data_IF_744919330559
#
_entry.id   IF_744919330559
#
_cell.length_a   1.000
_cell.length_b   1.000
_cell.length_c   1.000
_cell.angle_alpha   90.00
_cell.angle_beta   90.00
_cell.angle_gamma   90.00
#
_symmetry.space_group_name_H-M   'P 1'
#
loop_
_entity.id
_entity.type
_entity.pdbx_description
1 polymer ?
#
# COMPACT_ATOMS: atom_id res chain seq x y z
N UNK A 1 14.36 -7.45 11.36
CA UNK A 1 15.38 -6.50 11.12
C UNK A 1 16.84 -7.44 11.39
N UNK A 2 16.75 -7.10 13.22
CA UNK A 2 18.07 -7.56 14.08
C UNK A 2 18.35 -8.73 13.88
N UNK A 3 17.25 -10.16 13.32
CA UNK A 3 17.59 -11.26 12.92
C UNK A 3 18.50 -11.42 11.42
N UNK A 4 18.55 -10.48 10.87
CA UNK A 4 19.02 -10.72 9.50
C UNK A 4 18.30 -10.54 8.22
N UNK A 5 16.91 -10.38 8.49
CA UNK A 5 15.85 -10.65 7.53
C UNK A 5 15.32 -9.72 6.69
N UNK A 6 15.17 -10.06 5.35
CA UNK A 6 14.72 -9.09 4.62
C UNK A 6 13.07 -9.11 4.63
N UNK A 7 12.03 -8.24 4.70
CA UNK A 7 10.59 -8.58 5.36
C UNK A 7 10.10 -7.81 4.11
N UNK A 8 8.82 -8.56 3.86
CA UNK A 8 7.34 -8.50 3.58
C UNK A 8 6.37 -7.58 3.93
N UNK A 9 5.89 -6.41 4.26
CA UNK A 9 4.78 -6.11 4.86
C UNK A 9 4.18 -5.66 4.11
N UNK A 10 2.84 -6.78 4.08
CA UNK A 10 1.44 -6.95 3.36
C UNK A 10 0.28 -6.53 4.29
N UNK A 11 -0.19 -6.02 4.18
CA UNK A 11 -1.69 -4.91 4.78
C UNK A 11 -2.06 -4.33 3.51
N UNK A 12 -3.80 -4.38 4.26
CA UNK A 12 -4.54 -3.17 3.34
C UNK A 12 -3.89 -1.92 3.30
N UNK A 13 -4.56 -1.12 2.40
CA UNK A 13 -4.67 0.28 1.90
C UNK A 13 -5.19 0.79 3.80
N UNK A 14 -4.30 1.92 3.86
CA UNK A 14 -4.53 3.21 4.66
C UNK A 14 -4.05 2.80 6.10
N UNK A 15 -3.82 1.50 6.47
CA UNK A 15 -3.72 1.09 7.70
C UNK A 15 -2.30 1.38 8.63
N UNK A 16 -1.55 1.85 7.75
CA UNK A 16 -0.11 2.61 8.31
C UNK A 16 1.14 1.90 7.91
N UNK A 17 1.08 1.11 6.54
CA UNK A 17 2.46 1.23 6.30
C UNK A 17 3.54 2.34 6.15
N UNK A 18 3.08 2.73 5.67
CA UNK A 18 4.63 3.81 5.40
C UNK A 18 4.20 4.93 6.56
N UNK A 19 3.83 5.11 7.31
CA UNK A 19 4.43 5.40 8.64
C UNK A 19 4.85 4.80 9.56
N UNK A 20 4.30 3.56 9.80
CA UNK A 20 5.58 2.47 10.23
C UNK A 20 6.83 2.60 9.98
N UNK A 21 6.63 2.07 7.87
CA UNK A 21 8.25 2.69 7.43
C UNK A 21 8.73 3.49 7.77
N UNK A 22 8.33 4.62 8.09
CA UNK A 22 8.95 5.92 7.89
C UNK A 22 9.46 6.08 9.80
N UNK A 23 8.51 5.64 10.46
CA UNK A 23 9.06 5.24 12.28
C UNK A 23 10.18 4.43 12.41
N UNK A 24 10.17 3.20 12.03
CA UNK A 24 11.39 2.25 11.71
C UNK A 24 12.70 2.66 11.20
N UNK A 25 12.26 3.68 10.55
CA UNK A 25 13.68 4.90 9.24
C UNK A 25 14.23 5.61 11.12
N UNK A 26 13.42 6.24 11.30
CA UNK A 26 13.41 7.62 12.12
C UNK A 26 14.36 6.57 13.44
N UNK A 27 13.87 5.59 14.16
CA UNK A 27 14.56 4.68 15.07
C UNK A 27 15.91 4.01 14.44
N UNK A 28 16.07 2.98 13.05
CA UNK A 28 17.16 3.02 12.76
C UNK A 28 18.03 3.77 12.48
N UNK A 29 17.64 5.08 12.17
CA UNK A 29 18.93 6.38 12.36
C UNK A 29 19.24 7.09 13.56
N UNK A 30 18.32 6.56 14.08
CA UNK A 30 18.77 7.27 15.64
C UNK A 30 19.99 6.12 16.43
N UNK A 31 20.35 4.98 16.06
CA UNK A 31 21.39 3.80 16.18
C UNK A 31 22.12 4.15 15.19
N UNK A 32 22.38 5.08 14.22
CA UNK A 32 23.27 5.33 13.52
C UNK A 32 23.48 4.29 12.11
N UNK A 33 22.54 3.43 12.05
CA UNK A 33 21.94 2.94 10.55
C UNK A 33 22.16 4.00 9.76
N UNK A 34 22.52 3.55 8.03
CA UNK A 34 22.13 4.44 6.85
C UNK A 34 20.40 4.12 6.58
N UNK A 35 19.96 4.76 6.32
CA UNK A 35 18.62 4.58 5.62
C UNK A 35 17.98 5.29 4.40
N UNK A 36 17.12 4.50 3.36
CA UNK A 36 16.56 5.10 2.38
C UNK A 36 15.22 4.41 1.88
N UNK A 37 14.94 4.82 1.66
CA UNK A 37 13.45 5.48 1.32
C UNK A 37 13.01 5.58 0.19
N UNK A 38 12.54 4.07 -0.63
CA UNK A 38 12.00 4.61 -2.40
C UNK A 38 10.38 4.63 -2.31
N UNK A 39 9.36 5.66 -2.85
CA UNK A 39 8.58 5.23 -3.15
C UNK A 39 8.21 5.14 -4.46
N UNK A 40 7.58 4.26 -4.73
CA UNK A 40 6.76 4.21 -6.27
C UNK A 40 5.59 4.58 -6.17
N UNK A 41 5.09 4.98 -5.88
CA UNK A 41 3.04 5.19 -5.86
C UNK A 41 3.28 5.70 -7.17
N UNK A 42 4.17 6.98 -7.36
CA UNK A 42 3.51 7.36 -8.73
C UNK A 42 4.60 7.15 -10.20
N UNK A 43 4.95 6.05 -9.49
CA UNK A 43 6.51 5.12 -11.10
C UNK A 43 5.32 4.72 -11.86
N UNK A 44 5.51 4.92 -12.84
CA UNK A 44 4.93 4.30 -14.03
C UNK A 44 6.00 3.54 -14.86
N UNK A 45 7.22 3.57 -15.03
CA UNK A 45 8.07 3.28 -16.12
C UNK A 45 9.33 2.68 -15.28
N UNK A 46 10.36 1.63 -16.04
CA UNK A 46 11.43 1.30 -15.32
C UNK A 46 12.26 2.51 -15.03
N UNK A 47 12.18 3.17 -16.38
CA UNK A 47 13.36 4.28 -15.84
C UNK A 47 13.00 5.49 -15.05
N UNK A 48 11.66 5.53 -14.89
CA UNK A 48 11.19 5.77 -13.24
C UNK A 48 11.39 5.55 -12.09
N UNK A 49 11.62 3.95 -12.19
CA UNK A 49 11.85 2.88 -10.91
C UNK A 49 13.47 3.27 -10.45
N UNK A 50 14.42 3.58 -11.66
CA UNK A 50 15.74 3.72 -11.34
C UNK A 50 16.12 4.73 -11.56
N UNK A 51 15.40 6.21 -11.79
CA UNK A 51 15.33 7.81 -11.24
C UNK A 51 15.32 7.67 -9.48
N UNK A 52 14.27 7.00 -9.32
CA UNK A 52 13.76 7.22 -7.78
C UNK A 52 14.73 6.49 -6.54
N UNK A 53 15.24 5.21 -7.55
CA UNK A 53 16.38 4.48 -6.54
C UNK A 53 17.49 5.24 -6.62
N UNK A 54 18.41 6.16 -7.89
CA UNK A 54 19.22 7.16 -7.25
C UNK A 54 18.93 8.50 -6.66
N UNK A 55 17.42 8.78 -6.77
CA UNK A 55 17.08 10.33 -6.09
C UNK A 55 17.20 9.46 -4.72
N UNK A 56 16.76 8.44 -4.44
CA UNK A 56 16.54 8.31 -2.68
C UNK A 56 18.18 7.98 -2.26
N UNK A 57 19.06 7.23 -2.57
CA UNK A 57 20.47 6.76 -2.60
C UNK A 57 21.43 8.31 -2.43
N UNK A 58 20.97 9.26 -3.23
CA UNK A 58 21.74 10.70 -3.65
C UNK A 58 21.36 11.11 -1.95
N UNK A 59 19.81 11.06 -1.87
CA UNK A 59 19.23 12.06 -0.64
C UNK A 59 19.77 11.58 0.59
N UNK A 60 19.85 9.99 0.98
CA UNK A 60 20.08 9.56 2.24
C UNK A 60 22.26 9.65 2.44
N UNK A 61 22.51 10.45 1.56
CA UNK A 61 24.08 10.33 1.53
C UNK A 61 24.72 8.83 1.79
N UNK A 62 24.33 8.07 1.85
CA UNK A 62 24.50 6.86 1.45
C UNK A 62 26.44 6.47 0.71
N UNK A 63 25.64 6.73 -0.37
CA UNK A 63 26.93 6.70 -1.66
C UNK A 63 27.87 7.93 -1.60
N UNK A 64 28.07 8.77 -0.42
CA UNK A 64 29.55 9.37 -0.74
C UNK A 64 30.01 8.90 0.61
N UNK A 65 30.31 7.64 1.26
CA UNK A 65 30.89 6.88 2.10
C UNK A 65 31.52 6.11 1.88
N UNK A 66 30.77 5.33 0.28
CA UNK A 66 31.48 4.22 -0.50
C UNK A 66 31.93 4.13 -1.79
N UNK A 67 32.90 6.12 -1.72
CA UNK A 67 33.51 6.20 -3.24
C UNK A 67 34.78 5.93 -3.60
N UNK A 68 35.17 4.82 -2.56
CA UNK A 68 36.61 4.02 -3.30
C UNK A 68 36.19 2.70 -3.42
N UNK A 69 35.28 2.99 -5.18
CA UNK A 69 34.93 2.26 -6.36
C UNK A 69 34.14 2.06 -7.34
N UNK A 70 32.94 3.36 -7.05
CA UNK A 70 31.85 3.51 -7.56
C UNK A 70 32.37 4.48 -9.34
N UNK A 71 31.53 3.67 -10.07
CA UNK A 71 31.83 4.07 -11.37
C UNK A 71 32.03 5.63 -11.76
N UNK A 72 32.74 6.21 -12.31
CA UNK A 72 32.54 7.87 -12.60
C UNK A 72 31.18 7.65 -13.39
N UNK A 73 30.89 6.75 -14.17
CA UNK A 73 29.43 7.15 -14.63
C UNK A 73 27.88 7.22 -13.54
N UNK A 74 28.29 6.30 -12.41
CA UNK A 74 27.41 6.75 -11.40
C UNK A 74 27.43 7.91 -10.42
N UNK A 75 28.65 8.17 -10.33
CA UNK A 75 29.37 9.82 -9.56
C UNK A 75 28.42 10.81 -9.89
N UNK A 76 28.79 10.66 -11.37
CA UNK A 76 27.57 11.75 -12.43
C UNK A 76 25.92 11.94 -12.02
N UNK A 77 25.81 10.76 -12.24
CA UNK A 77 24.22 10.62 -12.28
C UNK A 77 24.04 10.92 -10.71
N UNK A 78 24.55 10.74 -9.49
CA UNK A 78 24.33 11.18 -8.33
C UNK A 78 24.60 12.56 -8.41
N UNK A 79 25.26 13.31 -8.48
CA UNK A 79 25.86 14.63 -8.54
C UNK A 79 24.56 15.55 -9.43
N UNK A 80 24.40 14.88 -10.24
CA UNK A 80 23.21 15.27 -11.47
C UNK A 80 21.91 15.48 -10.40
N UNK A 81 21.46 14.92 -9.61
CA UNK A 81 20.46 14.46 -8.90
C UNK A 81 20.41 15.52 -7.84
N UNK A 82 21.68 15.55 -6.89
CA UNK A 82 21.98 16.16 -6.23
C UNK A 82 21.53 17.79 -6.46
N UNK A 83 22.20 18.54 -7.72
CA UNK A 83 22.16 19.72 -7.76
C UNK A 83 21.06 20.36 -8.93
N UNK A 84 19.89 19.28 -9.19
CA UNK A 84 18.47 18.99 -9.89
C UNK A 84 17.70 19.31 -8.48
N UNK A 85 17.48 20.24 -7.32
CA UNK A 85 16.62 20.16 -6.32
C UNK A 85 15.38 19.97 -6.86
N UNK A 86 14.80 20.37 -8.10
CA UNK A 86 13.70 20.42 -8.71
C UNK A 86 13.55 19.83 -9.61
N UNK A 87 12.47 18.89 -10.21
CA UNK A 87 11.65 18.02 -10.75
C UNK A 87 12.79 16.87 -11.74
N UNK A 88 11.64 16.27 -12.14
CA UNK A 88 12.15 14.41 -12.59
C UNK A 88 13.50 14.35 -13.60
N UNK A 89 14.64 14.05 -13.51
CA UNK A 89 15.72 13.49 -14.42
C UNK A 89 15.30 12.76 -15.33
N UNK A 90 15.30 13.12 -16.52
CA UNK A 90 14.79 12.21 -17.50
C UNK A 90 15.48 11.29 -17.85
N UNK A 91 16.18 10.01 -17.04
CA UNK A 91 17.31 9.26 -17.22
C UNK A 91 16.83 8.52 -18.85
N UNK A 92 16.85 8.64 -20.28
CA UNK A 92 17.18 7.70 -21.47
C UNK A 92 18.39 7.07 -21.55
N UNK A 93 17.78 5.50 -21.39
CA UNK A 93 18.59 4.81 -21.92
C UNK A 93 18.84 4.76 -23.53
N UNK A 94 19.41 5.19 -23.68
CA UNK A 94 19.84 5.11 -25.58
C UNK A 94 20.32 3.98 -26.06
N UNK A 95 21.13 3.43 -24.93
CA UNK A 95 21.04 1.53 -25.50
C UNK A 95 20.94 0.67 -23.86
N UNK A 96 20.47 -0.37 -24.44
CA UNK A 96 20.47 -1.81 -23.76
C UNK A 96 21.84 -1.81 -22.68
N UNK A 97 22.92 -1.40 -23.16
CA UNK A 97 24.28 -1.73 -22.14
C UNK A 97 24.22 -0.82 -21.25
N UNK A 98 23.40 0.39 -21.48
CA UNK A 98 23.74 1.39 -20.64
C UNK A 98 22.76 0.86 -19.10
N UNK A 99 21.64 0.25 -19.50
CA UNK A 99 20.60 0.08 -18.45
C UNK A 99 20.82 -0.91 -17.51
N UNK A 100 22.05 -2.04 -18.15
CA UNK A 100 22.56 -3.28 -17.76
C UNK A 100 23.75 -2.67 -16.72
N UNK A 101 24.45 -1.95 -16.73
CA UNK A 101 25.56 -1.08 -16.50
C UNK A 101 25.30 -0.52 -15.38
N UNK A 102 24.40 0.11 -15.26
CA UNK A 102 23.50 1.24 -14.31
C UNK A 102 22.93 0.11 -12.85
N UNK A 103 22.17 -0.64 -13.88
CA UNK A 103 22.19 -1.82 -12.47
C UNK A 103 23.37 -2.42 -11.69
N UNK A 104 23.98 -3.08 -12.66
CA UNK A 104 25.17 -3.19 -11.89
C UNK A 104 26.04 -2.59 -10.96
N UNK A 105 26.33 -1.34 -11.33
CA UNK A 105 26.64 -0.43 -10.73
C UNK A 105 25.96 -0.32 -9.39
N UNK A 106 24.64 -0.18 -9.37
CA UNK A 106 23.52 -0.15 -8.13
C UNK A 106 23.98 -1.15 -7.08
N UNK A 107 23.99 -2.38 -8.08
CA UNK A 107 24.63 -3.62 -7.00
C UNK A 107 25.55 -3.16 -6.35
N UNK A 108 26.82 -2.89 -6.94
CA UNK A 108 28.05 -2.67 -6.29
C UNK A 108 27.89 -1.78 -5.02
N UNK A 109 26.97 -0.48 -5.80
CA UNK A 109 26.93 0.40 -4.75
C UNK A 109 26.32 -0.14 -3.12
N UNK A 110 25.46 -1.38 -3.26
CA UNK A 110 24.55 -1.66 -2.21
C UNK A 110 25.88 -3.20 -1.42
N UNK A 111 26.69 -3.04 -2.30
CA UNK A 111 27.69 -4.04 -1.52
C UNK A 111 28.72 -4.09 -0.22
N UNK A 112 28.26 -3.47 0.70
CA UNK A 112 28.79 -2.61 1.26
C UNK A 112 28.30 -3.73 2.58
N UNK A 113 29.50 -3.12 3.50
CA UNK A 113 29.43 -3.56 5.49
C UNK A 113 28.82 -2.70 6.06
N UNK A 114 28.34 -1.67 6.01
CA UNK A 114 27.41 -0.62 6.47
C UNK A 114 25.73 -1.10 6.68
N UNK A 115 25.62 -0.96 8.18
CA UNK A 115 24.21 -1.27 8.57
C UNK A 115 23.50 -0.37 7.57
N UNK A 116 22.35 -1.10 7.04
CA UNK A 116 21.85 0.12 6.21
C UNK A 116 20.91 -0.76 6.30
N UNK A 117 19.53 0.24 6.36
CA UNK A 117 17.82 -0.64 6.05
C UNK A 117 17.65 0.44 4.80
N UNK A 118 16.83 -0.68 3.67
CA UNK A 118 16.11 0.38 2.35
C UNK A 118 14.52 -0.51 2.70
N UNK A 119 13.99 0.75 2.61
CA UNK A 119 12.63 0.29 2.22
C UNK A 119 12.19 0.99 0.85
N UNK A 120 11.05 -0.15 0.34
CA UNK A 120 10.94 0.17 -1.13
C UNK A 120 8.90 0.23 -0.88
N UNK A 121 8.73 1.49 -0.69
CA UNK A 121 6.94 1.46 -0.97
C UNK A 121 6.80 1.24 -2.16
N UNK A 122 5.21 1.12 -1.94
CA UNK A 122 4.57 1.05 -2.98
C UNK A 122 4.82 -0.10 -4.32
N UNK A 123 5.50 -1.20 -4.13
CA UNK A 123 6.50 -1.97 -4.77
C UNK A 123 5.24 -2.92 -5.86
N UNK A 124 4.27 -3.06 -5.37
CA UNK A 124 3.16 -4.15 -6.07
C UNK A 124 2.32 -3.43 -7.19
N UNK A 125 2.23 -2.12 -6.59
CA UNK A 125 1.61 -1.09 -7.35
C UNK A 125 2.06 -0.54 -8.64
N UNK A 126 3.46 -0.88 -8.73
CA UNK A 126 4.71 -0.24 -9.83
C UNK A 126 4.70 -1.19 -10.47
N UNK A 127 4.54 -2.36 -9.48
CA UNK A 127 5.21 -3.89 -10.59
C UNK A 127 3.49 -4.14 -11.21
N UNK A 128 2.40 -4.37 -10.84
CA UNK A 128 1.05 -4.09 -11.83
C UNK A 128 1.00 -3.09 -13.03
N UNK A 129 1.45 -1.95 -12.63
CA UNK A 129 1.44 -1.12 -14.02
C UNK A 129 2.84 -1.03 -15.04
N UNK A 130 3.65 -1.45 -14.68
CA UNK A 130 4.54 -1.86 -15.28
C UNK A 130 4.21 -3.12 -16.25
N UNK A 131 3.75 -4.29 -15.77
CA UNK A 131 2.98 -5.45 -16.17
C UNK A 131 2.67 -5.18 -17.50
N UNK A 132 1.74 -4.09 -17.20
CA UNK A 132 0.48 -3.86 -18.26
C UNK A 132 1.24 -3.10 -19.71
N UNK A 133 2.33 -2.45 -19.64
CA UNK A 133 3.28 -1.77 -20.79
C UNK A 133 3.30 -2.98 -21.96
N UNK A 134 4.10 -2.62 -22.97
CA UNK A 134 4.53 -4.02 -24.02
C UNK A 134 5.79 -4.10 -23.27
N UNK A 135 6.12 -5.80 -23.36
CA UNK A 135 7.55 -6.26 -22.96
C UNK A 135 7.32 -5.93 -20.93
N UNK A 136 6.20 -6.00 -20.46
CA UNK A 136 6.37 -5.33 -18.94
C UNK A 136 6.43 -6.30 -18.24
N UNK A 137 6.28 -8.04 -18.79
CA UNK A 137 6.04 -8.54 -17.39
C UNK A 137 7.64 -9.39 -17.66
N UNK A 138 8.43 -9.18 -18.89
CA UNK A 138 9.66 -9.60 -19.16
C UNK A 138 10.65 -8.42 -18.15
N UNK A 139 10.36 -7.05 -17.95
CA UNK A 139 10.88 -5.95 -16.95
C UNK A 139 10.62 -6.07 -15.71
N UNK A 140 9.35 -6.79 -14.97
CA UNK A 140 9.02 -7.67 -14.02
C UNK A 140 9.89 -8.63 -13.54
N UNK A 141 10.05 -9.48 -14.36
CA UNK A 141 10.90 -10.13 -13.95
C UNK A 141 12.25 -9.95 -13.86
N UNK A 142 13.02 -9.16 -14.41
CA UNK A 142 14.14 -8.57 -14.64
C UNK A 142 13.99 -7.75 -13.16
N UNK A 143 13.58 -6.75 -13.13
CA UNK A 143 13.73 -5.98 -11.29
C UNK A 143 13.60 -6.90 -10.44
N UNK A 144 12.37 -7.74 -10.63
CA UNK A 144 12.46 -8.54 -9.10
C UNK A 144 13.76 -10.03 -9.14
N UNK A 145 14.17 -9.94 -9.93
CA UNK A 145 15.40 -11.26 -10.21
C UNK A 145 16.50 -10.08 -9.74
N UNK A 146 16.82 -8.79 -10.01
CA UNK A 146 17.78 -8.01 -9.67
C UNK A 146 17.59 -7.80 -8.14
N UNK A 147 16.52 -7.40 -7.58
CA UNK A 147 16.25 -7.37 -5.93
C UNK A 147 16.82 -8.52 -5.13
N UNK A 148 16.11 -9.87 -5.46
CA UNK A 148 16.75 -11.08 -4.92
C UNK A 148 18.11 -10.97 -5.26
N UNK A 149 18.79 -10.53 -6.15
CA UNK A 149 19.69 -10.65 -6.16
C UNK A 149 20.81 -9.88 -5.64
N UNK A 150 20.38 -8.60 -4.71
CA UNK A 150 21.14 -7.83 -3.72
C UNK A 150 20.74 -8.21 -2.59
N UNK A 151 19.54 -9.53 -2.18
CA UNK A 151 19.18 -9.47 -0.99
C UNK A 151 20.35 -10.75 -0.55
N UNK A 152 20.77 -11.40 -1.39
CA UNK A 152 21.13 -12.52 -1.58
C UNK A 152 22.78 -12.35 -1.41
N UNK A 153 23.33 -11.14 -1.49
CA UNK A 153 24.29 -10.48 -1.42
C UNK A 153 25.07 -10.72 0.47
N UNK A 154 25.94 -11.74 0.47
CA UNK A 154 26.53 -12.85 2.00
C UNK A 154 27.40 -11.71 2.62
N UNK A 155 27.82 -10.71 2.18
CA UNK A 155 28.85 -9.53 3.02
C UNK A 155 27.84 -8.33 3.56
N UNK A 156 26.75 -8.04 2.68
CA UNK A 156 26.21 -7.07 3.21
C UNK A 156 25.46 -7.04 4.38
N UNK A 157 25.43 -5.70 5.30
CA UNK A 157 24.25 -5.69 6.67
C UNK A 157 23.58 -5.01 6.32
N UNK A 158 22.85 -5.01 4.79
CA UNK A 158 21.60 -4.58 4.47
C UNK A 158 20.59 -4.99 4.34
N UNK A 159 19.18 -4.36 5.16
CA UNK A 159 18.15 -4.51 5.35
C UNK A 159 16.78 -4.22 4.45
N UNK A 160 16.08 -5.05 4.32
CA UNK A 160 15.16 -4.81 3.21
C UNK A 160 13.80 -4.91 3.86
N UNK A 161 12.94 -3.75 3.62
CA UNK A 161 11.77 -3.62 3.73
C UNK A 161 10.91 -3.66 2.31
N UNK A 162 9.98 -4.56 1.79
CA UNK A 162 8.97 -3.96 1.17
C UNK A 162 7.54 -3.77 1.63
N UNK A 163 7.10 -2.58 1.53
CA UNK A 163 5.99 -2.37 1.78
C UNK A 163 5.02 -2.27 0.49
N UNK A 164 3.75 -2.61 0.48
CA UNK A 164 2.66 -2.96 -0.80
C UNK A 164 1.14 -3.73 0.00
N UNK A 165 0.38 -2.87 -1.24
CA UNK A 165 -1.18 -3.66 -0.65
C UNK A 165 -0.55 -5.32 -0.62
N UNK A 166 -1.97 -5.92 -0.06
CA UNK A 166 -1.94 -7.35 0.16
C UNK A 166 -1.76 -7.88 -1.26
N UNK A 167 -0.76 -8.52 -1.77
CA UNK A 167 -0.81 -8.98 -3.16
C UNK A 167 0.31 -9.11 -4.08
N UNK A 168 1.40 -8.79 -3.38
CA UNK A 168 2.88 -9.07 -4.19
C UNK A 168 2.91 -10.77 -4.10
N UNK A 169 2.55 -11.68 -3.37
CA UNK A 169 2.67 -13.27 -3.38
C UNK A 169 1.79 -13.57 -4.70
N UNK A 170 0.23 -13.40 -5.04
CA UNK A 170 0.02 -13.76 -5.82
C UNK A 170 0.09 -12.79 -7.17
N UNK A 171 0.75 -11.89 -6.72
CA UNK A 171 1.52 -10.91 -8.32
C UNK A 171 2.09 -11.97 -8.81
N UNK A 172 2.98 -12.33 -7.63
CA UNK A 172 4.39 -12.66 -8.60
C UNK A 172 3.78 -14.42 -8.69
N UNK A 173 2.96 -14.89 -8.13
CA UNK A 173 2.53 -16.39 -8.35
C UNK A 173 2.10 -16.44 -9.82
N UNK A 174 0.72 -15.38 -9.97
CA UNK A 174 0.30 -15.56 -11.41
C UNK A 174 1.29 -15.84 -12.62
N UNK A 175 2.73 -14.85 -12.62
CA UNK A 175 3.77 -14.43 -13.17
C UNK A 175 4.46 -15.06 -12.56
N UNK A 176 4.50 -16.57 -12.39
CA UNK A 176 5.71 -17.68 -12.15
C UNK A 176 6.70 -16.82 -11.20
N UNK A 177 6.49 -16.19 -10.79
CA UNK A 177 7.68 -15.01 -10.54
C UNK A 177 8.06 -15.48 -8.84
N UNK A 178 7.00 -16.42 -8.24
CA UNK A 178 7.12 -16.62 -7.12
C UNK A 178 8.54 -17.04 -6.01
N UNK A 179 9.52 -17.53 -6.77
CA UNK A 179 10.62 -17.80 -6.40
C UNK A 179 11.34 -16.74 -5.99
N UNK A 180 11.21 -15.21 -6.61
CA UNK A 180 11.75 -13.83 -6.63
C UNK A 180 11.87 -13.69 -5.35
N UNK A 181 10.82 -13.79 -4.13
CA UNK A 181 10.18 -13.07 -2.92
C UNK A 181 9.90 -14.13 -1.86
N UNK A 182 10.51 -15.49 -1.94
CA UNK A 182 10.72 -17.08 -1.45
C UNK A 182 11.48 -16.80 0.25
N UNK A 183 12.63 -15.84 -0.13
CA UNK A 183 13.63 -15.48 0.97
C UNK A 183 12.91 -14.49 1.78
N UNK A 184 12.00 -13.83 1.57
CA UNK A 184 11.20 -12.38 2.35
C UNK A 184 10.24 -13.36 3.70
N UNK A 185 10.96 -12.65 4.68
CA UNK A 185 9.84 -13.10 6.06
C UNK A 185 8.61 -11.75 6.14
N UNK A 186 7.13 -12.84 5.51
CA UNK A 186 6.23 -12.10 5.49
C UNK A 186 5.58 -11.71 6.92
N UNK A 187 5.14 -10.22 7.34
CA UNK A 187 4.62 -9.97 8.15
C UNK A 187 3.29 -9.33 8.11
N UNK A 188 2.19 -9.43 8.72
CA UNK A 188 0.87 -8.52 8.52
C UNK A 188 0.88 -7.42 9.51
N UNK A 189 0.02 -6.10 8.83
CA UNK A 189 0.07 -4.74 10.03
C UNK A 189 -1.37 -4.96 10.17
N UNK A 190 -2.29 -5.75 11.35
CA UNK A 190 -3.51 -5.48 11.73
C UNK A 190 -4.00 -3.99 11.94
N UNK A 191 -5.82 -3.74 11.78
CA UNK A 191 -5.91 -2.90 12.77
C UNK A 191 -5.64 -2.49 13.69
N UNK A 192 -6.08 -1.29 14.67
CA UNK A 192 -5.49 -1.28 15.90
C UNK A 192 -6.99 -1.64 16.79
N UNK A 193 -6.21 -1.93 17.93
CA UNK A 193 -7.04 -2.59 19.12
C UNK A 193 -8.23 -1.19 19.33
N UNK A 194 -9.10 -1.76 19.98
CA UNK A 194 -10.08 -0.85 20.40
C UNK A 194 -9.43 0.27 21.53
N UNK A 195 -8.49 -0.49 22.33
CA UNK A 195 -7.51 0.75 23.26
C UNK A 195 -7.14 1.37 22.51
N UNK A 196 -5.50 0.82 21.39
CA UNK A 196 -5.31 2.17 20.49
C UNK A 196 -6.06 3.41 19.87
N UNK A 197 -7.53 2.28 18.84
CA UNK A 197 -7.86 3.38 18.15
C UNK A 197 -8.64 4.58 19.11
N UNK A 198 -9.03 4.16 20.40
CA UNK A 198 -9.67 5.27 21.55
C UNK A 198 -8.45 6.04 22.00
N UNK A 199 -6.95 5.36 21.95
CA UNK A 199 -6.07 6.30 22.57
C UNK A 199 -5.55 7.44 21.33
N UNK A 200 -5.84 7.15 20.18
CA UNK A 200 -5.57 7.39 18.81
C UNK A 200 -6.25 8.77 18.79
N UNK A 201 -7.38 8.59 18.93
CA UNK A 201 -8.72 9.57 18.86
C UNK A 201 -8.70 10.22 19.95
N UNK A 202 -8.64 10.12 21.15
CA UNK A 202 -8.05 11.02 22.41
C UNK A 202 -6.77 11.49 22.14
N UNK A 203 -5.94 11.45 21.43
CA UNK A 203 -4.68 12.19 21.71
C UNK A 203 -4.70 13.16 20.35
N UNK A 204 -5.80 12.78 19.54
CA UNK A 204 -5.87 13.83 17.82
C UNK A 204 -6.66 15.01 19.13
N UNK A 205 -7.50 14.51 19.47
CA UNK A 205 -8.69 15.43 20.21
C UNK A 205 -7.57 16.41 21.43
N UNK A 206 -6.89 15.79 22.17
CA UNK A 206 -6.02 16.84 22.60
C UNK A 206 -5.18 17.60 22.26
N UNK A 207 -4.39 16.85 21.06
CA UNK A 207 -3.66 18.23 20.01
C UNK A 207 -4.30 19.45 19.72
N UNK A 208 -5.98 19.47 19.54
CA UNK A 208 -6.12 20.49 19.47
C UNK A 208 -6.76 20.78 20.32
N UNK A 209 -7.41 20.93 21.09
CA UNK A 209 -7.69 21.12 22.43
C UNK A 209 -9.57 21.03 22.52
N UNK A 210 -9.63 19.66 21.62
CA UNK A 210 -10.99 19.69 21.35
C UNK A 210 -11.41 18.34 22.75
N UNK A 211 -12.79 18.91 23.50
CA UNK A 211 -13.35 18.28 24.02
C UNK A 211 -14.32 17.21 24.00
N UNK A 212 -13.59 15.69 24.13
CA UNK A 212 -14.62 14.64 24.14
C UNK A 212 -14.50 13.44 24.82
N UNK A 213 -15.36 13.34 25.03
CA UNK A 213 -15.57 12.38 26.21
C UNK A 213 -15.37 10.80 25.84
N UNK A 214 -15.21 9.40 26.51
CA UNK A 214 -14.92 8.66 26.51
C UNK A 214 -16.26 7.76 26.08
N UNK A 215 -17.56 8.40 26.08
CA UNK A 215 -18.60 8.01 25.00
C UNK A 215 -19.32 8.27 24.11
N UNK A 216 -18.27 9.58 23.59
CA UNK A 216 -18.36 9.93 22.28
C UNK A 216 -17.43 9.19 21.53
N UNK A 217 -16.07 8.58 22.26
CA UNK A 217 -15.10 8.44 21.37
C UNK A 217 -15.67 6.74 20.77
N UNK A 218 -16.20 6.07 21.86
CA UNK A 218 -16.64 4.74 22.11
C UNK A 218 -17.81 4.78 20.57
N UNK A 219 -19.02 5.72 20.53
CA UNK A 219 -19.99 6.06 19.83
C UNK A 219 -19.16 6.02 18.55
N UNK A 220 -18.28 7.03 18.11
CA UNK A 220 -17.36 7.01 16.93
C UNK A 220 -16.53 5.56 16.41
N UNK A 221 -16.15 4.80 17.06
CA UNK A 221 -15.37 3.75 16.50
C UNK A 221 -16.73 3.20 16.25
N UNK A 222 -17.58 3.07 17.21
CA UNK A 222 -18.96 1.92 16.79
C UNK A 222 -19.24 2.12 15.24
N UNK A 223 -19.32 3.54 14.62
CA UNK A 223 -19.65 3.68 13.48
C UNK A 223 -18.59 3.35 12.48
N UNK A 224 -17.53 3.33 12.77
CA UNK A 224 -16.60 2.57 11.81
C UNK A 224 -15.98 1.58 12.14
N UNK A 225 -16.05 0.91 13.00
CA UNK A 225 -16.07 -0.63 12.99
C UNK A 225 -14.68 -1.38 12.91
N UNK A 226 -14.43 -0.73 11.78
CA UNK A 226 -12.70 -1.13 10.89
C UNK A 226 -11.93 0.45 11.70
N UNK A 227 -10.97 0.20 12.67
CA UNK A 227 -9.97 0.57 12.99
C UNK A 227 -8.71 1.24 12.90
N UNK A 228 -9.16 1.51 11.31
CA UNK A 228 -7.82 2.16 10.56
C UNK A 228 -7.42 3.19 10.70
N UNK A 229 -6.05 3.88 10.94
CA UNK A 229 -5.74 5.33 11.23
C UNK A 229 -6.59 6.03 10.55
N UNK A 230 -6.17 6.01 9.48
CA UNK A 230 -6.78 6.59 8.27
C UNK A 230 -8.48 6.99 8.58
N UNK A 231 -9.47 6.17 8.89
CA UNK A 231 -11.07 6.21 9.12
C UNK A 231 -10.72 6.99 10.37
N UNK A 232 -9.86 7.29 11.35
CA UNK A 232 -10.16 8.03 12.46
C UNK A 232 -9.47 9.33 12.53
N UNK A 233 -8.48 9.32 11.33
CA UNK A 233 -8.00 10.82 10.71
C UNK A 233 -9.01 11.61 10.40
N UNK A 234 -9.81 10.87 9.09
CA UNK A 234 -10.76 11.63 8.51
C UNK A 234 -11.79 11.81 9.18
N UNK A 235 -12.71 11.12 9.75
CA UNK A 235 -13.53 11.83 10.77
C UNK A 235 -13.13 12.58 11.82
N UNK A 236 -11.84 12.14 13.13
CA UNK A 236 -11.24 13.53 13.07
C UNK A 236 -11.50 14.93 12.65
N UNK A 237 -11.16 14.96 11.46
CA UNK A 237 -10.90 16.07 11.09
C UNK A 237 -11.87 16.91 10.73
N UNK A 238 -13.51 15.95 10.21
CA UNK A 238 -14.80 16.21 10.37
C UNK A 238 -15.18 16.80 11.64
N UNK A 239 -14.70 16.25 12.72
CA UNK A 239 -15.78 17.03 14.26
C UNK A 239 -14.36 17.87 14.57
N UNK A 240 -13.31 18.07 14.00
CA UNK A 240 -12.27 19.20 14.34
C UNK A 240 -13.42 20.68 13.61
N UNK A 241 -13.93 20.34 12.30
CA UNK A 241 -14.60 21.68 10.98
C UNK A 241 -16.14 21.78 11.81
N UNK A 242 -16.46 20.64 13.19
CA UNK A 242 -17.91 21.02 13.22
C UNK A 242 -17.48 21.80 15.14
N UNK A 243 -16.34 21.42 15.16
CA UNK A 243 -16.11 21.63 16.79
C UNK A 243 -16.26 23.48 17.20
N UNK A 244 -17.22 23.48 18.42
CA UNK A 244 -17.23 24.86 18.76
C UNK A 244 -16.68 25.06 20.38
N UNK A 245 -16.07 25.97 20.38
CA UNK A 245 -15.37 25.55 21.96
C UNK A 245 -16.87 26.30 23.50
N UNK A 246 -17.44 26.90 22.71
CA UNK A 246 -18.83 27.28 23.22
C UNK A 246 -19.90 26.06 23.39
N UNK A 247 -20.02 25.65 22.53
CA UNK A 247 -20.84 23.94 22.60
C UNK A 247 -20.30 22.54 22.88
N UNK A 248 -20.72 22.30 23.81
CA UNK A 248 -20.50 20.30 23.65
C UNK A 248 -20.45 19.97 22.78
N UNK A 249 -19.51 18.77 22.07
CA UNK A 249 -19.57 17.66 21.00
C UNK A 249 -20.68 16.76 21.23
N UNK A 250 -21.74 16.47 20.40
CA UNK A 250 -22.51 15.35 20.62
C UNK A 250 -22.64 14.32 19.93
N UNK A 251 -23.45 12.91 19.54
CA UNK A 251 -23.78 12.44 19.21
C UNK A 251 -23.97 12.60 17.65
N UNK A 252 -24.93 13.85 17.46
CA UNK A 252 -25.68 14.20 16.81
C UNK A 252 -24.13 14.69 15.82
N UNK A 253 -23.26 15.67 16.57
CA UNK A 253 -22.06 16.18 15.74
C UNK A 253 -21.19 15.07 14.60
N UNK A 254 -21.17 13.62 15.82
CA UNK A 254 -20.65 12.76 15.34
C UNK A 254 -21.32 12.02 13.85
N UNK A 255 -22.58 11.74 13.71
CA UNK A 255 -23.89 11.36 12.73
C UNK A 255 -23.80 12.55 11.55
N UNK A 256 -23.65 13.72 11.49
CA UNK A 256 -23.24 15.11 10.53
C UNK A 256 -21.90 14.67 10.09
N UNK A 257 -20.52 14.45 10.96
CA UNK A 257 -19.40 14.15 10.33
C UNK A 257 -19.31 12.93 9.51
N UNK A 258 -19.97 11.43 10.10
CA UNK A 258 -20.09 10.66 9.09
C UNK A 258 -20.53 10.77 8.03
N UNK A 259 -22.16 11.05 7.61
CA UNK A 259 -22.57 11.12 6.68
C UNK A 259 -21.63 12.60 5.35
N UNK A 260 -21.25 13.48 6.05
CA UNK A 260 -20.02 13.92 5.39
C UNK A 260 -19.11 13.26 4.85
N UNK A 261 -18.61 11.94 5.32
CA UNK A 261 -17.47 11.53 4.93
C UNK A 261 -18.17 10.57 3.66
N UNK A 262 -19.32 9.55 4.02
CA UNK A 262 -20.46 8.93 2.77
C UNK A 262 -20.41 9.65 1.91
N UNK A 263 -20.90 10.89 2.02
CA UNK A 263 -21.10 11.66 0.66
C UNK A 263 -20.19 12.66 -0.20
N UNK A 264 -18.62 12.72 0.65
CA UNK A 264 -17.89 13.71 -0.47
C UNK A 264 -16.79 12.80 -0.78
N UNK A 265 -15.68 13.14 -0.88
CA UNK A 265 -14.95 12.30 -2.16
C UNK A 265 -13.49 11.91 -1.02
N UNK A 266 -13.64 11.91 -0.16
CA UNK A 266 -12.76 10.90 1.23
C UNK A 266 -12.02 9.60 0.67
N UNK A 267 -13.52 8.95 0.33
CA UNK A 267 -13.45 7.25 0.31
C UNK A 267 -13.61 7.42 -1.65
N UNK A 268 -13.38 8.48 -2.27
CA UNK A 268 -12.91 8.25 -4.09
C UNK A 268 -11.92 7.10 -4.39
N UNK A 269 -10.82 7.07 -3.74
CA UNK A 269 -9.55 6.44 -4.16
C UNK A 269 -9.63 4.90 -3.49
N UNK A 270 -10.59 4.40 -2.84
CA UNK A 270 -11.00 2.90 -2.78
C UNK A 270 -11.67 2.56 -4.10
N UNK A 271 -12.49 3.62 -4.88
CA UNK A 271 -13.85 3.10 -6.16
C UNK A 271 -12.20 3.08 -7.07
N UNK A 272 -11.63 3.86 -7.39
CA UNK A 272 -10.69 4.40 -8.12
C UNK A 272 -9.56 2.91 -8.25
N UNK A 273 -9.27 2.58 -7.14
CA UNK A 273 -8.17 1.46 -7.09
C UNK A 273 -8.66 -0.32 -7.66
N UNK A 274 -9.94 0.19 -7.65
CA UNK A 274 -10.65 -1.31 -8.57
C UNK A 274 -10.31 -1.14 -10.25
N UNK A 275 -9.79 -0.47 -10.76
CA UNK A 275 -8.91 -0.33 -12.03
C UNK A 275 -8.16 -1.51 -12.05
N UNK A 276 -6.97 -1.52 -10.90
CA UNK A 276 -6.10 -2.46 -10.73
C UNK A 276 -6.64 -3.58 -11.16
N UNK A 277 -7.55 -3.86 -10.33
CA UNK A 277 -8.03 -5.16 -10.96
C UNK A 277 -7.93 -6.34 -12.31
N UNK A 278 -7.80 -5.09 -13.32
CA UNK A 278 -7.69 -5.28 -14.72
C UNK A 278 -9.18 -5.92 -15.07
N UNK A 279 -9.28 -7.44 -15.40
CA UNK A 279 -10.48 -7.75 -16.23
C UNK A 279 -11.13 -8.31 -14.83
N UNK A 280 -11.14 -8.01 -13.60
CA UNK A 280 -11.53 -8.77 -12.17
C UNK A 280 -12.50 -7.29 -11.98
N UNK A 281 -12.22 -6.35 -12.37
CA UNK A 281 -12.95 -5.07 -11.51
C UNK A 281 -14.05 -5.18 -12.30
N UNK A 282 -14.83 -5.02 -13.00
CA UNK A 282 -16.52 -5.72 -13.29
C UNK A 282 -16.76 -6.69 -11.87
N UNK A 283 -16.65 -7.78 -12.13
CA UNK A 283 -17.05 -8.51 -11.30
C UNK A 283 -16.95 -8.24 -9.88
N UNK A 284 -15.73 -7.27 -9.47
CA UNK A 284 -15.32 -6.61 -8.30
C UNK A 284 -16.32 -5.64 -7.60
N UNK A 285 -16.61 -5.28 -8.60
CA UNK A 285 -17.60 -3.57 -8.34
C UNK A 285 -19.13 -4.20 -8.07
N UNK A 286 -19.60 -4.80 -9.15
CA UNK A 286 -21.07 -6.12 -9.05
C UNK A 286 -21.09 -6.67 -7.41
N UNK A 287 -19.86 -6.73 -7.00
CA UNK A 287 -20.02 -7.99 -5.92
C UNK A 287 -20.23 -6.87 -4.65
N UNK A 288 -19.26 -5.85 -4.74
CA UNK A 288 -19.15 -4.89 -4.22
C UNK A 288 -20.59 -4.07 -3.61
N UNK A 289 -21.67 -3.52 -4.95
CA UNK A 289 -22.60 -2.96 -5.18
C UNK A 289 -23.64 -3.93 -4.48
N UNK A 290 -24.13 -5.16 -4.60
CA UNK A 290 -24.59 -6.05 -4.16
C UNK A 290 -24.62 -6.58 -2.51
N UNK A 291 -22.92 -6.64 -1.90
CA UNK A 291 -22.83 -6.37 -0.47
C UNK A 291 -23.27 -4.94 0.12
N UNK A 292 -23.24 -3.89 -0.52
CA UNK A 292 -23.58 -2.21 0.06
C UNK A 292 -25.26 -2.13 0.21
N UNK A 293 -25.70 -2.95 -0.57
CA UNK A 293 -27.23 -3.00 -0.67
C UNK A 293 -28.00 -4.21 0.46
N UNK A 294 -26.97 -5.05 0.96
CA UNK A 294 -26.95 -6.20 1.86
C UNK A 294 -26.21 -6.11 2.99
N UNK A 295 -26.19 -5.41 4.08
CA UNK A 295 -25.81 -5.10 5.50
C UNK A 295 -25.56 -6.25 6.11
N UNK A 296 -26.68 -7.40 6.03
CA UNK A 296 -26.24 -8.89 6.54
C UNK A 296 -25.41 -9.67 5.84
N UNK A 297 -24.77 -9.19 4.61
CA UNK A 297 -24.22 -10.04 3.86
C UNK A 297 -24.13 -10.90 3.28
N UNK A 298 -23.80 -12.08 2.47
CA UNK A 298 -24.61 -12.17 0.92
C UNK A 298 -23.68 -13.70 1.07
N UNK A 299 -24.15 -14.77 0.77
CA UNK A 299 -23.04 -16.09 0.90
C UNK A 299 -22.24 -15.96 -0.63
N UNK A 300 -21.63 -16.66 -0.36
CA UNK A 300 -20.53 -17.15 -2.03
C UNK A 300 -22.06 -17.66 -2.55
N UNK A 301 -22.81 -18.53 -2.77
CA UNK A 301 -23.69 -19.09 -3.72
C UNK A 301 -24.21 -18.27 -4.23
N UNK A 302 -25.41 -17.37 -3.00
CA UNK A 302 -25.66 -15.93 -4.04
C UNK A 302 -25.26 -15.14 -4.66
N UNK A 303 -23.37 -14.80 -4.54
CA UNK A 303 -22.69 -13.84 -5.05
C UNK A 303 -22.08 -14.61 -6.47
N UNK A 304 -22.14 -16.10 -6.31
CA UNK A 304 -22.27 -17.05 -7.66
C UNK A 304 -23.29 -16.63 -8.73
N UNK A 305 -24.66 -16.92 -8.41
CA UNK A 305 -25.34 -16.93 -8.55
C UNK A 305 -25.40 -15.32 -9.77
N UNK A 306 -25.46 -14.46 -8.76
CA UNK A 306 -25.42 -13.04 -9.35
C UNK A 306 -24.84 -12.66 -10.49
N UNK A 307 -23.46 -13.32 -10.35
CA UNK A 307 -22.27 -13.28 -11.13
C UNK A 307 -22.81 -13.94 -12.68
N UNK A 308 -23.35 -14.95 -12.35
CA UNK A 308 -23.83 -16.11 -14.04
C UNK A 308 -25.22 -14.96 -14.27
N UNK A 309 -25.82 -14.23 -13.46
CA UNK A 309 -26.82 -14.18 -14.51
C UNK A 309 -26.07 -12.53 -15.66
N UNK A 310 -26.63 -13.20 -16.90
CA UNK A 310 -26.09 -12.43 -18.08
C UNK A 310 -25.36 -13.13 -18.91
N UNK A 311 -24.61 -14.07 -18.34
CA UNK A 311 -23.49 -14.58 -18.86
C UNK A 311 -23.68 -16.19 -19.48
N UNK A 312 -24.98 -16.44 -20.50
CA UNK A 312 -25.48 -17.71 -21.26
C UNK A 312 -24.46 -18.66 -21.51
N UNK A 313 -23.17 -18.54 -21.59
CA UNK A 313 -22.00 -19.26 -22.21
C UNK A 313 -20.93 -19.48 -21.33
N UNK A 314 -21.22 -18.62 -20.15
CA UNK A 314 -19.76 -19.44 -18.86
C UNK A 314 -19.92 -20.77 -18.21
N UNK A 315 -18.76 -21.39 -18.12
CA UNK A 315 -18.85 -22.79 -17.32
C UNK A 315 -18.76 -22.45 -15.93
N UNK A 316 -19.95 -23.08 -15.10
CA UNK A 316 -19.84 -22.72 -13.54
C UNK A 316 -18.62 -23.12 -12.94
N UNK A 317 -17.59 -23.62 -13.45
CA UNK A 317 -16.30 -24.06 -12.64
C UNK A 317 -15.61 -22.68 -13.24
N UNK A 318 -15.33 -22.08 -14.20
CA UNK A 318 -15.04 -21.08 -14.36
C UNK A 318 -14.95 -19.55 -14.11
N UNK A 319 -16.68 -19.41 -13.20
CA UNK A 319 -17.17 -18.67 -12.66
C UNK A 319 -17.09 -18.64 -11.27
N UNK A 320 -16.86 -20.12 -10.53
CA UNK A 320 -16.24 -20.70 -8.83
C UNK A 320 -15.14 -19.64 -9.09
N UNK A 321 -14.27 -20.50 -9.55
CA UNK A 321 -12.77 -19.84 -9.83
C UNK A 321 -12.71 -18.42 -9.92
N UNK A 322 -13.62 -17.40 -11.13
CA UNK A 322 -13.08 -16.27 -10.83
C UNK A 322 -13.89 -15.32 -9.40
N UNK A 323 -14.76 -16.17 -9.15
CA UNK A 323 -15.25 -15.37 -7.76
C UNK A 323 -14.08 -15.73 -6.69
N UNK A 324 -13.74 -17.13 -6.47
CA UNK A 324 -12.64 -17.35 -5.72
C UNK A 324 -11.35 -16.02 -5.62
N UNK A 325 -11.13 -15.70 -7.11
CA UNK A 325 -10.01 -15.05 -6.94
C UNK A 325 -10.92 -13.47 -6.71
N UNK A 326 -11.67 -12.74 -7.38
CA UNK A 326 -11.72 -11.79 -6.75
C UNK A 326 -12.37 -11.07 -5.55
N UNK A 327 -13.32 -12.51 -4.89
CA UNK A 327 -12.98 -12.07 -3.28
C UNK A 327 -11.89 -12.26 -2.31
N UNK A 328 -10.71 -12.64 -2.64
CA UNK A 328 -9.28 -13.10 -2.10
C UNK A 328 -8.83 -11.46 -2.44
N UNK A 329 -9.13 -11.18 -3.45
CA UNK A 329 -8.70 -9.97 -3.38
C UNK A 329 -9.19 -9.06 -2.90
N UNK A 330 -10.55 -9.07 -2.65
CA UNK A 330 -11.57 -7.78 -2.18
C UNK A 330 -11.29 -7.96 -0.65
N UNK A 331 -11.00 -9.32 -0.08
CA UNK A 331 -10.81 -9.57 1.38
C UNK A 331 -9.05 -8.61 1.60
N UNK A 332 -8.23 -9.47 0.57
CA UNK A 332 -7.02 -8.98 1.19
C UNK A 332 -6.67 -7.42 1.00
N UNK A 333 -7.39 -6.64 0.35
CA UNK A 333 -7.42 -5.46 0.12
C UNK A 333 -8.29 -4.44 1.08
N UNK A 334 -8.95 -5.15 1.81
CA UNK A 334 -9.49 -4.79 3.33
C UNK A 334 -10.80 -4.15 2.49
N UNK A 335 -11.38 -4.28 1.38
CA UNK A 335 -13.11 -4.15 1.34
C UNK A 335 -14.38 -5.33 2.34
N UNK A 336 -14.14 -5.86 2.17
CA UNK A 336 -14.63 -7.19 2.44
C UNK A 336 -14.53 -7.61 3.72
N UNK A 337 -14.78 -8.70 4.34
CA UNK A 337 -14.38 -9.81 5.30
C UNK A 337 -15.52 -10.82 5.15
N UNK A 338 -15.02 -12.40 5.47
CA UNK A 338 -15.98 -13.25 5.61
C UNK A 338 -16.43 -13.37 7.33
N UNK A 339 -17.29 -13.10 7.25
CA UNK A 339 -18.26 -13.56 9.04
C UNK A 339 -19.11 -14.54 8.80
N UNK A 340 -18.88 -15.42 9.26
CA UNK A 340 -19.70 -17.43 9.21
C UNK A 340 -19.20 -17.58 7.92
N UNK A 341 -21.00 -17.91 7.44
CA UNK A 341 -20.83 -18.27 6.20
C UNK A 341 -21.14 -17.21 4.94
N UNK A 342 -21.04 -16.01 5.25
CA UNK A 342 -20.91 -14.66 4.39
C UNK A 342 -20.21 -13.46 4.18
N UNK A 343 -20.18 -13.18 3.03
CA UNK A 343 -19.06 -11.84 2.92
C UNK A 343 -20.37 -10.69 3.37
N UNK A 344 -19.45 -9.59 4.07
CA UNK A 344 -19.94 -8.36 4.34
C UNK A 344 -18.62 -7.25 3.81
N UNK A 345 -19.12 -6.28 3.86
CA UNK A 345 -17.93 -5.10 3.91
C UNK A 345 -17.12 -4.95 5.54
N UNK A 346 -16.47 -5.01 5.47
CA UNK A 346 -15.27 -4.82 7.03
C UNK A 346 -15.60 -3.40 7.36
N UNK A 347 -16.12 -2.62 7.00
CA UNK A 347 -16.14 -1.51 7.59
C UNK A 347 -17.86 -0.94 6.97
N UNK A 348 -18.53 -0.08 7.88
CA UNK A 348 -20.14 0.07 7.66
C UNK A 348 -19.36 1.95 6.62
N UNK A 349 -18.72 2.40 6.85
CA UNK A 349 -18.33 3.36 6.34
C UNK A 349 -18.15 3.09 4.58
N UNK A 350 -17.24 2.40 4.43
CA UNK A 350 -17.38 2.09 3.30
C UNK A 350 -18.40 1.25 2.57
N UNK A 351 -18.98 0.34 2.82
CA UNK A 351 -20.29 0.16 2.42
C UNK A 351 -21.35 1.20 2.17
N UNK A 352 -21.59 2.53 3.18
CA UNK A 352 -22.38 3.25 2.87
C UNK A 352 -21.32 4.02 1.69
N UNK A 353 -20.49 4.70 1.87
CA UNK A 353 -20.01 5.47 0.35
C UNK A 353 -20.54 4.77 -0.75
N UNK A 354 -19.99 3.44 -0.82
CA UNK A 354 -20.43 2.79 -1.95
C UNK A 354 -21.94 2.57 -2.06
N UNK A 355 -23.03 1.95 -1.12
CA UNK A 355 -24.17 2.12 -1.58
C UNK A 355 -24.63 4.01 -2.09
N UNK A 356 -24.39 4.98 -1.16
CA UNK A 356 -24.67 5.84 -1.70
C UNK A 356 -24.37 6.66 -3.02
N UNK A 357 -22.56 6.23 -3.54
CA UNK A 357 -22.14 6.48 -4.85
C UNK A 357 -22.77 5.47 -6.09
N UNK A 358 -23.17 4.17 -6.05
CA UNK A 358 -22.87 3.03 -7.11
C UNK A 358 -24.56 2.48 -6.72
N UNK A 359 -25.65 3.26 -5.76
CA UNK A 359 -26.48 2.16 -6.15
C UNK A 359 -28.26 3.33 -6.04
N UNK A 360 -27.52 4.69 -5.66
CA UNK A 360 -28.30 5.58 -5.18
C UNK A 360 -28.50 6.07 -6.84
#
# INVERSE_FOLDING_TARGET
>A
LDSGHSLLLSAPRSIGKSSLAKRLIAEKMCVGWKCVYIDLEEVTTEEGFLHMVVAAFAKSGVWKQITTGISKGLAVLFEGVEKMSIGPVDIKFNRYEEREELYKNLKELIDHEQDTFIVIDELTLFLGILSKASGGQEKVAFILNWLRSLRQISRTKVRWLFCGSVGLRNFTSNLNLGYTINDLTEFSLDELTREEAHGLLQQLCASEQMSMDGVLIDYTLNKLLWNIPYFIQIIFAELLELYDDEKAMTAESIDIAYNKLVSENYLTTWSERLVEYGELEIPARQILKSLSSNPAGLSRETLLNMLMTGQESSRVGDMDYLLSKVLRMLENDGYIMKKEAVRVFRSPLLRDYWFNTFVQ
#
